data_IF_019674058329
#
_entry.id   IF_019674058329
#
_cell.length_a   1.000
_cell.length_b   1.000
_cell.length_c   1.000
_cell.angle_alpha   90.00
_cell.angle_beta   90.00
_cell.angle_gamma   90.00
#
_symmetry.space_group_name_H-M   'P 1'
#
loop_
_entity.id
_entity.type
_entity.pdbx_description
1 polymer ?
#
# COMPACT_ATOMS: atom_id res chain seq x y z
N UNK A 1 -10.09 -8.06 -1.07
CA UNK A 1 -11.45 -8.25 -2.52
C UNK A 1 -12.19 -6.95 -2.32
N UNK A 2 -12.75 -6.61 -1.27
CA UNK A 2 -12.76 -5.25 -0.73
C UNK A 2 -11.77 -3.54 -1.36
N UNK A 3 -10.81 -3.88 -0.70
CA UNK A 3 -9.51 -2.85 -0.48
C UNK A 3 -9.00 -3.34 -2.19
N UNK A 4 -8.89 -4.56 -2.70
CA UNK A 4 -8.81 -4.12 -4.46
C UNK A 4 -9.72 -3.51 -5.08
N UNK A 5 -10.37 -3.84 -4.95
CA UNK A 5 -11.26 -3.11 -6.15
C UNK A 5 -11.38 -1.51 -5.70
N UNK A 6 -11.61 -0.77 -4.32
CA UNK A 6 -11.23 0.48 -4.02
C UNK A 6 -9.72 0.87 -4.81
N UNK A 7 -8.57 -0.02 -4.75
CA UNK A 7 -7.44 0.54 -5.10
C UNK A 7 -7.73 0.75 -6.58
N UNK A 8 -8.46 -0.36 -7.65
CA UNK A 8 -8.69 -0.46 -8.85
C UNK A 8 -10.10 0.71 -9.32
N UNK A 9 -10.60 1.17 -8.61
CA UNK A 9 -11.79 2.21 -8.58
C UNK A 9 -10.63 4.06 -8.43
N UNK A 10 -9.83 3.70 -7.92
CA UNK A 10 -8.23 4.89 -8.07
C UNK A 10 -7.85 4.38 -9.08
N UNK A 11 -7.47 3.48 -10.01
CA UNK A 11 -6.71 3.41 -10.89
C UNK A 11 -7.04 4.47 -12.71
N UNK A 12 -9.07 4.87 -12.34
CA UNK A 12 -9.19 5.60 -13.36
C UNK A 12 -9.33 6.99 -12.82
N UNK A 13 -9.22 7.36 -11.50
CA UNK A 13 -9.60 8.31 -11.06
C UNK A 13 -8.09 8.90 -10.61
N UNK A 14 -7.07 8.38 -10.45
CA UNK A 14 -5.73 8.85 -10.18
C UNK A 14 -5.02 9.27 -11.54
N UNK A 15 -5.62 8.98 -12.60
CA UNK A 15 -4.84 9.32 -14.02
C UNK A 15 -5.71 11.15 -14.23
N UNK A 16 -6.38 11.43 -13.30
CA UNK A 16 -6.72 12.97 -13.10
C UNK A 16 -6.36 13.64 -12.03
N UNK A 17 -5.56 12.82 -10.77
CA UNK A 17 -5.11 13.87 -9.59
C UNK A 17 -3.87 13.61 -9.61
N UNK A 18 -3.20 12.72 -10.25
CA UNK A 18 -1.62 12.31 -9.89
C UNK A 18 -0.69 13.64 -11.12
N UNK A 19 -1.37 14.67 -10.92
CA UNK A 19 -0.25 15.37 -11.20
C UNK A 19 1.68 15.33 -10.08
N UNK A 20 1.86 14.46 -9.29
CA UNK A 20 2.57 14.23 -8.20
C UNK A 20 3.53 13.46 -8.92
N UNK A 21 4.86 13.59 -9.73
CA UNK A 21 5.68 13.10 -9.99
C UNK A 21 5.84 11.90 -8.75
N UNK A 22 5.71 10.55 -9.27
CA UNK A 22 6.03 9.49 -8.37
C UNK A 22 7.47 8.99 -8.50
N UNK A 23 8.19 8.88 -7.40
CA UNK A 23 8.72 8.07 -7.07
C UNK A 23 9.58 6.55 -7.08
N UNK A 24 10.38 6.08 -7.24
CA UNK A 24 10.87 4.90 -6.88
C UNK A 24 11.30 4.69 -5.76
N UNK A 25 11.07 3.88 -4.65
CA UNK A 25 11.46 3.59 -3.28
C UNK A 25 12.93 3.15 -3.37
N UNK A 26 13.18 2.21 -4.44
CA UNK A 26 14.62 2.13 -4.62
C UNK A 26 15.45 2.72 -5.20
N UNK A 27 14.73 3.85 -5.48
CA UNK A 27 15.57 5.43 -6.01
C UNK A 27 14.98 6.83 -6.15
N UNK A 28 14.65 6.98 -5.01
CA UNK A 28 13.63 8.35 -4.31
C UNK A 28 14.16 9.93 -4.90
N UNK A 29 15.47 9.54 -5.97
CA UNK A 29 15.72 11.13 -6.94
C UNK A 29 14.98 11.08 -8.02
N UNK A 30 14.69 9.50 -8.34
CA UNK A 30 14.30 9.43 -10.24
C UNK A 30 12.28 9.09 -9.98
N UNK A 31 12.26 10.76 -10.60
CA UNK A 31 10.85 10.91 -11.04
C UNK A 31 10.83 9.39 -12.05
N UNK A 32 9.31 9.10 -11.61
CA UNK A 32 8.95 8.27 -12.51
C UNK A 32 7.43 8.72 -13.49
N UNK A 33 7.12 7.70 -15.08
CA UNK A 33 5.75 8.19 -15.22
C UNK A 33 4.67 7.47 -14.47
N UNK A 34 3.53 8.05 -14.45
CA UNK A 34 2.81 7.51 -13.48
C UNK A 34 2.62 6.54 -13.78
N UNK A 35 1.67 4.94 -13.03
CA UNK A 35 1.62 3.53 -13.25
C UNK A 35 2.91 2.58 -13.49
N UNK A 36 4.12 3.78 -13.00
CA UNK A 36 5.15 2.35 -12.99
C UNK A 36 5.36 1.33 -11.20
N UNK A 37 5.05 0.13 -11.46
CA UNK A 37 5.18 -0.49 -10.64
C UNK A 37 6.61 -0.31 -9.51
N UNK A 38 5.97 -0.13 -8.03
CA UNK A 38 6.53 0.38 -7.04
C UNK A 38 6.97 1.98 -6.99
N UNK A 39 6.17 2.79 -7.65
CA UNK A 39 5.71 4.10 -7.62
C UNK A 39 5.28 4.47 -6.27
N UNK A 40 5.86 5.33 -5.60
CA UNK A 40 5.55 5.94 -4.38
C UNK A 40 5.19 7.52 -4.59
N UNK A 41 4.05 8.21 -4.05
CA UNK A 41 3.88 9.41 -4.00
C UNK A 41 3.41 10.11 -2.50
N UNK A 42 3.47 11.35 -2.36
CA UNK A 42 2.33 11.63 -0.90
C UNK A 42 1.98 11.06 -1.09
N UNK A 43 0.56 11.60 -1.99
CA UNK A 43 -1.04 11.14 -2.22
C UNK A 43 -1.01 9.72 -2.20
N UNK A 44 -0.38 8.57 -2.38
CA UNK A 44 -0.57 7.79 -2.26
C UNK A 44 0.16 6.73 -0.97
N UNK A 45 0.82 7.78 -0.29
CA UNK A 45 1.23 7.72 1.37
C UNK A 45 -0.29 7.77 2.36
N UNK A 46 -0.43 9.06 1.91
CA UNK A 46 -1.73 9.66 2.50
C UNK A 46 -2.76 8.39 2.63
N UNK A 47 -3.01 8.25 1.73
CA UNK A 47 -4.27 7.56 1.12
C UNK A 47 -3.87 5.96 2.13
N UNK A 48 -2.61 5.36 1.97
CA UNK A 48 -2.27 4.12 3.07
C UNK A 48 -2.51 4.59 4.40
N UNK A 49 -1.75 5.62 4.62
CA UNK A 49 -2.13 5.84 6.38
C UNK A 49 -3.81 5.81 6.30
N UNK A 50 -4.34 6.68 5.57
CA UNK A 50 -6.13 7.02 5.89
C UNK A 50 -6.85 5.07 5.92
N UNK A 51 -6.43 4.42 5.09
CA UNK A 51 -6.60 2.83 4.53
C UNK A 51 -6.31 2.65 6.34
N UNK A 52 -5.22 2.73 7.08
CA UNK A 52 -4.92 1.57 7.93
C UNK A 52 -6.16 2.39 8.77
N UNK A 53 -6.00 3.85 8.83
CA UNK A 53 -6.63 4.51 10.09
C UNK A 53 -8.31 4.25 10.04
N UNK A 54 -8.71 3.86 8.74
CA UNK A 54 -10.13 3.45 8.57
C UNK A 54 -10.68 2.04 9.17
N UNK A 55 -9.62 1.11 9.76
CA UNK A 55 -9.07 -0.13 9.65
C UNK A 55 -9.42 -0.08 11.44
N UNK A 56 -8.34 0.65 12.06
CA UNK A 56 -8.50 0.68 13.08
C UNK A 56 -9.75 1.45 13.75
N UNK A 57 -10.14 2.13 13.35
CA UNK A 57 -11.16 3.09 13.78
C UNK A 57 -12.89 2.03 13.26
N UNK A 58 -12.43 1.20 12.45
CA UNK A 58 -13.76 0.39 12.37
C UNK A 58 -13.31 -0.89 13.34
N UNK A 59 -12.70 -1.51 14.20
CA UNK A 59 -12.32 -1.97 14.89
C UNK A 59 -12.80 -1.22 16.42
N UNK A 60 -12.26 -0.22 16.89
CA UNK A 60 -13.14 0.55 17.95
C UNK A 60 -14.49 0.73 17.72
N UNK A 61 -14.66 1.17 16.77
CA UNK A 61 -16.39 1.26 16.09
C UNK A 61 -17.22 -0.40 16.85
N UNK A 62 -16.82 -1.12 16.25
CA UNK A 62 -17.17 -2.53 16.42
C UNK A 62 -17.42 -2.95 17.56
N UNK A 63 -16.01 -2.62 18.42
CA UNK A 63 -16.07 -2.73 20.20
C UNK A 63 -17.16 -2.17 20.10
N UNK A 64 -16.79 -0.89 20.08
CA UNK A 64 -18.33 -0.11 20.86
C UNK A 64 -19.78 -0.33 20.28
N UNK A 65 -20.18 -1.58 19.54
CA UNK A 65 -21.48 -2.02 18.85
C UNK A 65 -21.49 -3.16 19.80
N UNK A 66 -20.88 -4.26 20.05
CA UNK A 66 -20.31 -5.30 20.05
C UNK A 66 -19.64 -6.00 21.40
N UNK A 67 -19.47 -5.25 22.12
CA UNK A 67 -18.77 -5.26 23.61
C UNK A 67 -19.28 -4.50 24.49
N UNK A 68 -19.79 -4.57 26.37
CA UNK A 68 -19.63 -4.02 26.80
C UNK A 68 -19.52 -2.99 27.61
N UNK A 69 -19.55 -1.50 28.09
CA UNK A 69 -19.19 -0.62 28.59
C UNK A 69 -17.52 -0.51 29.55
N UNK A 70 -18.25 -1.81 30.17
CA UNK A 70 -16.80 -1.91 31.56
C UNK A 70 -15.50 -2.80 30.28
N UNK A 71 -15.97 -3.44 29.39
CA UNK A 71 -14.74 -4.13 28.64
C UNK A 71 -14.10 -2.51 27.55
N UNK A 72 -15.24 -1.86 27.31
CA UNK A 72 -14.59 -0.53 26.36
C UNK A 72 -13.56 0.20 27.38
N UNK A 73 -13.62 0.38 28.68
CA UNK A 73 -13.11 1.47 29.56
C UNK A 73 -12.00 1.02 30.06
N UNK A 74 -12.08 -0.48 30.22
CA UNK A 74 -10.73 -1.13 30.79
C UNK A 74 -9.69 -1.04 29.38
N UNK A 75 -10.06 -1.39 28.27
CA UNK A 75 -9.58 -1.54 27.24
C UNK A 75 -8.94 -0.29 26.34
N UNK A 76 -9.35 0.52 26.55
CA UNK A 76 -9.39 2.38 26.09
C UNK A 76 -8.20 2.50 25.64
N UNK A 77 -6.98 2.17 26.27
CA UNK A 77 -5.44 2.40 25.81
C UNK A 77 -4.91 1.78 24.61
N UNK A 78 -4.99 0.53 24.97
CA UNK A 78 -5.26 -0.40 23.93
C UNK A 78 -6.31 -0.57 22.42
N UNK A 79 -7.15 0.13 22.44
CA UNK A 79 -7.88 0.45 21.35
C UNK A 79 -7.45 1.68 20.14
N UNK A 80 -6.66 2.70 21.34
CA UNK A 80 -6.01 3.68 20.94
C UNK A 80 -4.73 3.34 20.02
N UNK A 81 -4.09 2.53 21.09
CA UNK A 81 -2.73 2.10 20.50
C UNK A 81 -2.88 1.00 18.92
N UNK A 82 -4.22 0.12 19.11
CA UNK A 82 -4.12 -0.52 17.64
C UNK A 82 -4.65 0.41 16.36
N UNK A 83 -4.97 1.74 17.26
CA UNK A 83 -6.03 2.40 15.96
C UNK A 83 -4.68 2.79 15.15
N UNK A 84 -3.27 3.46 15.91
CA UNK A 84 -2.43 4.09 15.69
C UNK A 84 -1.40 3.01 15.09
N UNK A 85 -1.54 1.91 15.48
CA UNK A 85 -0.91 1.03 14.71
C UNK A 85 -1.44 0.21 13.21
N UNK A 86 -2.24 0.24 13.14
CA UNK A 86 -2.95 -0.09 12.28
C UNK A 86 -2.59 0.80 10.73
N UNK A 87 -2.97 2.55 11.30
CA UNK A 87 -2.35 3.56 10.32
C UNK A 87 -1.00 3.79 10.02
N UNK A 88 0.29 3.04 11.21
CA UNK A 88 1.29 2.65 10.57
C UNK A 88 1.68 1.33 9.83
N UNK A 89 0.92 0.25 10.30
CA UNK A 89 1.26 -0.70 9.37
C UNK A 89 0.29 -0.35 7.79
N UNK A 90 -0.49 0.03 8.01
CA UNK A 90 -1.26 0.56 6.41
C UNK A 90 -0.11 1.04 5.41
N UNK A 91 0.91 2.34 5.89
CA UNK A 91 2.04 2.92 5.27
C UNK A 91 2.79 1.97 5.63
N UNK A 92 3.35 0.82 6.28
CA UNK A 92 4.36 0.31 5.99
C UNK A 92 3.97 -1.21 5.26
N UNK A 93 3.04 -1.19 5.03
CA UNK A 93 2.63 -2.62 3.66
C UNK A 93 2.42 -1.88 2.58
N UNK A 94 1.85 -0.39 2.36
CA UNK A 94 2.33 0.16 1.09
C UNK A 94 3.70 -0.08 0.94
N UNK A 95 4.56 0.67 1.46
CA UNK A 95 5.74 0.55 1.79
C UNK A 95 6.51 -0.90 1.01
N UNK A 96 6.27 -2.06 1.62
CA UNK A 96 7.02 -3.36 1.25
C UNK A 96 6.08 -3.86 0.16
N UNK A 97 4.98 -3.22 -0.67
CA UNK A 97 4.45 -3.23 -1.55
C UNK A 97 5.25 -2.59 -2.86
N UNK A 98 5.39 -1.78 -2.42
CA UNK A 98 5.96 -0.81 -3.19
C UNK A 98 7.55 -1.32 -3.61
N UNK A 99 8.47 -1.83 -2.53
CA UNK A 99 9.36 -2.27 -2.49
C UNK A 99 9.98 -3.39 -3.64
N UNK A 100 8.42 -4.59 -3.37
CA UNK A 100 8.71 -5.68 -3.96
C UNK A 100 8.33 -5.65 -5.46
N UNK A 101 7.10 -4.84 -6.13
CA UNK A 101 6.90 -3.71 -6.90
C UNK A 101 8.34 -3.41 -7.65
N UNK A 102 8.92 -2.53 -7.84
CA UNK A 102 9.99 -1.76 -7.56
C UNK A 102 10.81 -3.00 -8.24
N UNK A 103 11.15 -3.77 -7.44
CA UNK A 103 12.01 -5.23 -7.92
C UNK A 103 11.41 -6.15 -8.99
N UNK A 104 10.28 -6.69 -8.43
CA UNK A 104 10.64 -7.91 -9.00
C UNK A 104 9.14 -7.81 -10.19
N UNK A 105 8.54 -6.42 -10.50
CA UNK A 105 7.83 -6.39 -11.62
C UNK A 105 8.00 -5.79 -12.57
N UNK A 106 7.92 -5.73 -13.81
CA UNK A 106 8.68 -4.95 -15.03
C UNK A 106 7.63 -3.99 -14.90
N UNK A 107 7.91 -2.80 -14.88
CA UNK A 107 7.77 -1.57 -15.28
C UNK A 107 8.56 -0.89 -16.74
N UNK A 108 7.75 -0.93 -17.83
CA UNK A 108 8.68 -0.09 -19.06
C UNK A 108 7.35 0.90 -19.49
N UNK A 109 7.80 1.70 -20.49
CA UNK A 109 7.53 3.48 -20.99
C UNK A 109 7.15 2.61 -22.90
N UNK A 110 6.24 3.00 -22.94
CA UNK A 110 5.83 3.09 -24.82
C UNK A 110 6.06 4.58 -25.09
N UNK A 111 7.65 4.94 -25.78
CA UNK A 111 7.51 6.31 -26.09
C UNK A 111 6.23 6.61 -27.26
N UNK A 112 5.54 5.39 -28.11
CA UNK A 112 4.66 6.18 -29.57
C UNK A 112 3.26 6.30 -28.21
N UNK A 113 2.87 5.76 -27.71
CA UNK A 113 1.26 5.52 -26.73
C UNK A 113 1.62 6.70 -25.78
N UNK A 114 2.85 7.15 -25.18
CA UNK A 114 3.26 8.03 -24.13
C UNK A 114 2.56 6.98 -22.57
N UNK A 115 2.29 5.86 -22.45
CA UNK A 115 2.07 5.09 -21.34
C UNK A 115 2.98 3.73 -20.82
N UNK A 116 2.69 3.80 -19.90
CA UNK A 116 3.16 2.68 -18.96
C UNK A 116 2.90 1.07 -18.95
N UNK A 117 4.13 0.67 -19.60
CA UNK A 117 3.21 -1.36 -19.65
C UNK A 117 4.42 -2.15 -18.73
N UNK A 118 3.36 -2.87 -18.30
CA UNK A 118 3.93 -4.29 -17.27
C UNK A 118 4.54 -4.90 -18.03
N UNK A 119 4.71 -5.13 -19.12
CA UNK A 119 5.15 -6.30 -20.24
C UNK A 119 6.19 -5.63 -20.78
N UNK A 120 7.41 -6.39 -21.12
CA UNK A 120 8.73 -5.76 -22.55
C UNK A 120 7.99 -6.01 -23.71
N UNK A 121 8.14 -5.45 -24.45
CA UNK A 121 7.99 -5.32 -26.03
C UNK A 121 9.28 -4.67 -27.24
N UNK A 122 8.74 -4.34 -28.14
CA UNK A 122 10.32 -4.16 -29.19
C UNK A 122 10.30 -2.76 -28.87
N UNK A 123 9.22 -1.75 -28.85
CA UNK A 123 8.91 -0.40 -28.47
C UNK A 123 9.30 0.09 -27.25
N UNK A 124 9.75 -0.73 -25.89
CA UNK A 124 9.37 -0.64 -24.36
C UNK A 124 10.25 -0.62 -23.76
N UNK A 125 10.63 1.56 -23.27
CA UNK A 125 12.10 1.22 -22.80
C UNK A 125 11.53 0.53 -21.03
N UNK A 126 12.40 -0.18 -20.64
CA UNK A 126 12.39 -0.43 -19.18
C UNK A 126 12.72 0.73 -18.28
N UNK A 127 12.29 0.59 -17.36
CA UNK A 127 12.02 1.61 -15.98
C UNK A 127 12.44 1.09 -15.26
N UNK A 128 11.83 -0.28 -14.55
CA UNK A 128 12.21 -0.60 -13.02
C UNK A 128 12.12 -2.42 -13.29
N UNK A 129 12.38 -2.76 -12.24
CA UNK A 129 11.97 -4.22 -11.63
C UNK A 129 12.53 -5.28 -12.70
N UNK A 130 11.71 -6.70 -13.09
CA UNK A 130 12.06 -8.02 -13.23
C UNK A 130 10.85 -8.39 -13.37
N UNK A 131 10.58 -9.13 -14.85
CA UNK A 131 9.31 -9.54 -15.11
C UNK A 131 9.50 -11.04 -14.31
N UNK A 132 9.54 -10.99 -12.62
CA UNK A 132 9.79 -12.39 -12.59
C UNK A 132 7.88 -12.50 -11.63
N UNK A 133 7.20 -11.47 -11.29
CA UNK A 133 6.33 -11.77 -10.56
C UNK A 133 4.95 -11.12 -11.19
N UNK A 134 3.75 -11.57 -11.11
CA UNK A 134 2.71 -10.36 -11.32
C UNK A 134 2.35 -9.53 -10.15
N UNK A 135 1.15 -8.72 -10.66
CA UNK A 135 0.50 -7.99 -9.42
C UNK A 135 0.22 -8.68 -8.33
N UNK A 136 -1.08 -9.81 -8.35
CA UNK A 136 -1.38 -10.69 -7.33
C UNK A 136 -0.93 -11.13 -6.68
N UNK A 137 0.29 -11.46 -7.17
CA UNK A 137 1.56 -12.43 -6.88
C UNK A 137 2.01 -11.57 -5.17
N UNK A 138 2.69 -10.55 -6.27
CA UNK A 138 3.17 -9.63 -5.36
C UNK A 138 2.26 -8.88 -3.93
N UNK A 139 1.09 -8.59 -4.09
CA UNK A 139 0.36 -8.43 -3.29
C UNK A 139 -0.19 -9.40 -2.39
N UNK A 140 0.35 -10.19 -3.07
CA UNK A 140 -0.05 -11.80 -1.49
C UNK A 140 0.91 -11.77 -0.85
N UNK A 141 2.22 -11.87 -1.37
CA UNK A 141 3.69 -11.93 -1.05
C UNK A 141 3.57 -10.71 0.10
N UNK A 142 3.89 -9.35 -0.41
CA UNK A 142 3.88 -8.47 0.29
C UNK A 142 2.93 -7.96 1.74
N UNK A 143 1.50 -8.04 1.53
CA UNK A 143 0.62 -8.97 2.40
C UNK A 143 0.91 -9.70 3.58
N UNK A 144 1.40 -10.75 2.82
CA UNK A 144 1.80 -12.41 4.69
C UNK A 144 3.10 -11.63 4.89
N UNK A 145 3.92 -10.62 4.41
CA UNK A 145 5.28 -10.64 5.18
C UNK A 145 4.82 -9.55 5.73
N UNK A 146 4.16 -8.17 5.62
CA UNK A 146 3.69 -7.33 6.43
C UNK A 146 2.78 -7.75 7.78
N UNK A 147 1.94 -9.07 7.77
CA UNK A 147 0.95 -9.67 8.31
C UNK A 147 2.02 -10.33 9.82
N UNK A 148 2.75 -11.15 8.73
CA UNK A 148 3.78 -11.37 10.34
C UNK A 148 4.67 -10.43 10.65
N UNK A 149 5.14 -9.48 10.24
CA UNK A 149 5.74 -8.61 10.59
C UNK A 149 4.84 -7.77 11.97
N UNK A 150 3.76 -7.73 11.60
CA UNK A 150 2.68 -7.07 12.17
C UNK A 150 2.24 -8.04 13.48
N UNK A 151 2.04 -9.33 13.14
CA UNK A 151 2.16 -10.10 14.39
C UNK A 151 3.40 -10.40 15.84
N UNK A 152 4.29 -9.81 14.61
CA UNK A 152 5.46 -10.14 15.67
C UNK A 152 5.25 -9.00 16.71
N UNK A 153 4.99 -7.94 15.95
CA UNK A 153 5.45 -6.57 16.96
C UNK A 153 4.52 -6.73 17.59
N UNK A 154 2.57 -6.38 17.19
CA UNK A 154 1.60 -6.19 18.20
C UNK A 154 2.22 -6.84 19.69
N UNK A 155 2.34 -8.14 20.05
CA UNK A 155 2.55 -8.01 21.31
C UNK A 155 3.64 -7.41 22.21
N UNK A 156 4.61 -6.51 21.68
CA UNK A 156 5.81 -5.84 22.02
C UNK A 156 5.49 -4.40 22.35
N UNK A 157 4.04 -3.90 21.68
CA UNK A 157 3.52 -2.68 21.91
C UNK A 157 2.13 -2.86 22.50
N UNK A 158 1.70 -3.82 23.33
CA UNK A 158 1.03 -3.77 23.99
C UNK A 158 0.28 -4.37 25.00
N UNK A 159 2.06 -3.88 26.13
CA UNK A 159 1.97 -4.51 27.31
C UNK A 159 1.86 -3.27 28.28
#
# INVERSE_FOLDING_TARGET
MFVSHFINSTSELGSVLAQNNPRLLTNPFRIVPVGTNGGISPVGCLFSLFGGFIIGLSYIVGNMIFCRSDYMINTWTMNIQLLLYCTLFGFLGSSIDSLLGATLQFSGYDRERNVTVQLPGPSIERISGRNILSNNQVNLISSFLTSIIAMWILPTIMV
#
